data_IF_085201594903
#
_entry.id   IF_085201594903
#
_cell.length_a   1.000
_cell.length_b   1.000
_cell.length_c   1.000
_cell.angle_alpha   90.00
_cell.angle_beta   90.00
_cell.angle_gamma   90.00
#
_symmetry.space_group_name_H-M   'P 1'
#
loop_
_entity.id
_entity.type
_entity.pdbx_description
1 polymer ?
#
# COMPACT_ATOMS: atom_id res chain seq x y z
N UNK A 1 19.48 6.32 -7.45
CA UNK A 1 19.33 7.95 -8.57
C UNK A 1 18.75 7.72 -9.73
N UNK A 2 19.25 6.52 -10.40
CA UNK A 2 18.26 5.96 -11.48
C UNK A 2 16.62 6.67 -12.16
N UNK A 3 16.35 6.23 -11.25
CA UNK A 3 14.46 6.47 -10.48
C UNK A 3 14.46 8.02 -10.91
N UNK A 4 15.15 8.96 -10.41
CA UNK A 4 14.83 11.00 -10.01
C UNK A 4 15.07 11.31 -11.80
N UNK A 5 15.89 10.26 -12.61
CA UNK A 5 16.90 10.98 -13.79
C UNK A 5 15.24 10.57 -15.11
N UNK A 6 14.49 9.50 -14.98
CA UNK A 6 13.34 9.06 -15.33
C UNK A 6 12.16 9.89 -14.69
N UNK A 7 12.03 10.88 -13.61
CA UNK A 7 11.09 12.08 -13.76
C UNK A 7 11.44 13.29 -14.18
N UNK A 8 13.11 13.73 -14.92
CA UNK A 8 13.63 14.49 -15.23
C UNK A 8 13.65 14.54 -16.70
N UNK A 9 12.88 13.77 -17.87
CA UNK A 9 12.97 13.84 -19.31
C UNK A 9 12.36 14.65 -19.66
N UNK A 10 12.93 15.52 -20.35
CA UNK A 10 12.86 16.88 -20.63
C UNK A 10 11.54 16.84 -21.79
N UNK A 11 10.51 17.55 -21.44
CA UNK A 11 9.11 18.10 -21.90
C UNK A 11 9.56 18.11 -23.69
N UNK A 12 10.33 17.94 -24.52
CA UNK A 12 10.34 18.28 -25.92
C UNK A 12 9.35 17.91 -26.74
N UNK A 13 8.79 18.43 -27.19
CA UNK A 13 7.44 18.98 -27.69
C UNK A 13 7.16 17.81 -28.42
N UNK A 14 8.06 16.96 -29.25
CA UNK A 14 8.00 15.72 -30.50
C UNK A 14 7.39 14.54 -30.01
N UNK A 15 8.11 13.82 -28.65
CA UNK A 15 8.14 12.39 -28.28
C UNK A 15 7.41 12.51 -26.61
N UNK A 16 5.94 12.06 -26.79
CA UNK A 16 5.45 10.95 -25.73
C UNK A 16 5.39 11.42 -24.57
N UNK A 17 4.49 12.50 -24.27
CA UNK A 17 4.48 12.67 -22.55
C UNK A 17 4.09 12.35 -21.83
N UNK A 18 4.88 11.20 -21.46
CA UNK A 18 4.58 9.95 -20.53
C UNK A 18 4.79 10.76 -18.69
N UNK A 19 5.94 11.55 -18.76
CA UNK A 19 6.16 11.77 -17.59
C UNK A 19 5.65 12.82 -17.18
N UNK A 20 5.27 12.55 -15.74
CA UNK A 20 4.38 13.53 -14.19
C UNK A 20 5.25 15.31 -14.43
N UNK A 21 5.97 14.92 -14.87
CA UNK A 21 6.95 16.31 -15.41
C UNK A 21 6.07 17.49 -15.77
N UNK A 22 5.88 16.87 -17.09
CA UNK A 22 5.36 17.63 -18.53
C UNK A 22 3.59 18.27 -18.33
N UNK A 23 3.08 17.30 -16.90
CA UNK A 23 2.00 17.85 -16.46
C UNK A 23 2.05 19.55 -15.89
N UNK A 24 3.55 19.60 -14.95
CA UNK A 24 3.85 20.42 -14.34
C UNK A 24 4.47 21.84 -15.18
N UNK A 25 5.67 21.44 -15.96
CA UNK A 25 5.92 22.24 -16.44
C UNK A 25 6.54 21.83 -18.01
N UNK A 26 6.48 22.55 -19.18
CA UNK A 26 6.78 22.36 -20.52
C UNK A 26 6.93 24.04 -21.36
N UNK A 27 8.39 24.20 -21.83
CA UNK A 27 8.51 25.06 -22.71
C UNK A 27 8.33 25.07 -23.88
N UNK A 28 7.37 23.96 -25.01
CA UNK A 28 7.72 23.73 -25.85
C UNK A 28 6.64 23.30 -26.64
N UNK A 29 5.44 23.65 -27.06
CA UNK A 29 4.61 22.06 -27.45
C UNK A 29 3.38 22.68 -27.44
N UNK A 30 2.49 22.45 -28.42
CA UNK A 30 0.80 22.66 -28.20
C UNK A 30 0.43 21.75 -27.35
N UNK A 31 0.98 20.46 -27.57
CA UNK A 31 0.16 19.40 -26.80
C UNK A 31 0.63 19.34 -25.12
N UNK A 32 1.58 19.73 -24.77
CA UNK A 32 1.77 20.04 -23.23
C UNK A 32 1.53 21.29 -22.76
N UNK A 33 1.03 21.36 -21.19
CA UNK A 33 1.20 22.58 -20.95
C UNK A 33 1.23 22.81 -19.21
N UNK A 34 1.17 23.99 -18.56
CA UNK A 34 1.74 23.96 -17.05
C UNK A 34 0.13 23.54 -15.80
N UNK A 35 -0.21 22.22 -16.63
CA UNK A 35 -1.78 21.97 -15.80
C UNK A 35 -1.89 21.71 -14.47
N UNK A 36 -0.69 20.90 -13.73
CA UNK A 36 -1.21 20.85 -12.44
C UNK A 36 0.35 21.47 -11.75
N UNK A 37 -0.46 21.99 -10.08
CA UNK A 37 0.54 22.12 -9.16
C UNK A 37 0.26 21.32 -8.38
N UNK A 38 1.03 20.87 -6.94
CA UNK A 38 0.65 20.22 -5.72
C UNK A 38 0.48 21.60 -5.01
N UNK A 39 -0.45 21.61 -4.29
CA UNK A 39 -0.38 22.34 -3.26
C UNK A 39 0.86 22.01 -2.00
N UNK A 40 0.60 21.12 -1.79
CA UNK A 40 1.98 20.47 -1.08
C UNK A 40 3.66 21.10 -1.32
N UNK A 41 3.33 21.72 -2.76
CA UNK A 41 5.14 22.32 -3.21
C UNK A 41 5.78 22.74 -1.87
N UNK A 42 5.25 23.84 -1.28
CA UNK A 42 5.81 24.76 -0.64
C UNK A 42 5.62 23.67 0.88
N UNK A 43 5.68 23.19 1.13
CA UNK A 43 5.44 22.32 2.57
C UNK A 43 6.67 21.16 2.30
N UNK A 44 7.50 21.13 0.83
CA UNK A 44 8.47 20.13 0.77
C UNK A 44 9.63 20.69 1.49
N UNK A 45 9.63 22.43 1.16
CA UNK A 45 11.19 22.80 1.82
C UNK A 45 11.05 23.14 3.24
N UNK A 46 10.36 22.88 3.98
CA UNK A 46 9.84 22.28 4.82
C UNK A 46 10.56 21.62 6.40
N UNK A 47 10.78 20.49 5.29
CA UNK A 47 11.26 19.00 5.84
C UNK A 47 12.24 19.07 6.01
N UNK A 48 13.10 19.04 7.34
CA UNK A 48 14.19 18.95 8.03
C UNK A 48 15.01 17.50 7.65
N UNK A 49 15.92 17.44 7.30
CA UNK A 49 16.89 16.16 6.74
C UNK A 49 17.24 15.47 7.80
N UNK A 50 16.98 15.69 8.62
CA UNK A 50 17.20 14.72 10.32
C UNK A 50 16.25 13.41 9.96
N UNK A 51 15.42 13.69 9.02
CA UNK A 51 13.73 13.10 9.12
C UNK A 51 13.55 11.61 7.75
N UNK A 52 15.13 12.02 7.10
CA UNK A 52 15.05 11.67 5.65
C UNK A 52 14.16 10.23 5.26
N UNK A 53 14.77 9.12 6.46
CA UNK A 53 14.36 8.06 6.43
C UNK A 53 12.86 7.54 6.44
N UNK A 54 12.52 8.51 7.22
CA UNK A 54 10.56 8.77 7.81
C UNK A 54 10.09 8.92 6.14
N UNK A 55 10.59 10.56 5.88
CA UNK A 55 9.98 10.41 4.65
C UNK A 55 10.21 9.79 3.68
N UNK A 56 11.35 9.34 3.41
CA UNK A 56 11.64 7.85 2.14
C UNK A 56 10.56 6.59 2.57
N UNK A 57 10.16 6.67 3.87
CA UNK A 57 9.01 5.71 4.15
C UNK A 57 7.78 5.63 3.43
N UNK A 58 7.24 6.92 3.91
CA UNK A 58 6.11 7.94 3.11
C UNK A 58 6.00 7.43 1.67
N UNK A 59 7.05 8.24 1.04
CA UNK A 59 7.03 8.68 -0.47
C UNK A 59 6.51 7.08 -1.05
N UNK A 60 7.68 6.24 -0.66
CA UNK A 60 7.65 4.67 -0.90
C UNK A 60 5.87 4.27 -0.61
N UNK A 61 5.46 4.06 0.42
CA UNK A 61 4.46 3.49 0.56
C UNK A 61 3.35 4.81 -0.23
N UNK A 62 3.27 6.19 -0.63
CA UNK A 62 2.78 6.80 -1.61
C UNK A 62 2.63 6.95 -2.82
N UNK A 63 3.58 6.28 -3.60
CA UNK A 63 3.47 6.51 -5.21
C UNK A 63 2.30 5.05 -5.77
N UNK A 64 1.82 4.14 -4.83
CA UNK A 64 0.44 2.86 -5.57
C UNK A 64 -0.71 4.00 -5.34
N UNK A 65 -1.03 4.65 -4.54
CA UNK A 65 -1.69 5.69 -3.82
C UNK A 65 -1.52 7.13 -4.77
N UNK A 66 -0.86 7.51 -5.09
CA UNK A 66 -0.63 8.33 -5.99
C UNK A 66 -1.77 8.09 -7.82
N UNK A 67 -0.72 6.93 -7.69
CA UNK A 67 -1.78 6.09 -9.64
C UNK A 67 -2.70 5.92 -9.05
N UNK A 68 -3.51 5.33 -8.37
CA UNK A 68 -4.85 5.49 -7.87
C UNK A 68 -5.31 6.66 -8.30
N UNK A 69 -4.99 7.39 -7.57
CA UNK A 69 -5.69 9.29 -7.28
C UNK A 69 -5.54 9.77 -8.54
N UNK A 70 -4.78 9.41 -9.37
CA UNK A 70 -4.54 9.91 -10.78
C UNK A 70 -5.54 9.41 -11.69
N UNK A 71 -5.91 8.33 -11.12
CA UNK A 71 -6.61 7.11 -12.21
C UNK A 71 -7.89 8.03 -11.68
N UNK A 72 -8.29 7.74 -10.81
CA UNK A 72 -9.50 8.20 -10.42
C UNK A 72 -9.49 10.04 -10.32
N UNK A 73 -8.89 10.76 -10.45
CA UNK A 73 -9.19 12.56 -10.95
C UNK A 73 -9.29 12.07 -12.33
N UNK A 74 -8.75 11.40 -12.97
CA UNK A 74 -9.06 11.30 -14.53
C UNK A 74 -10.87 10.70 -14.67
N UNK A 75 -11.17 9.89 -14.43
CA UNK A 75 -12.34 9.03 -14.03
C UNK A 75 -13.46 10.59 -13.52
N UNK A 76 -12.93 10.64 -12.86
CA UNK A 76 -13.45 11.90 -12.14
C UNK A 76 -13.95 13.16 -13.01
N UNK A 77 -12.53 13.60 -13.21
CA UNK A 77 -12.51 15.04 -14.82
C UNK A 77 -13.14 14.60 -15.69
N UNK A 78 -13.57 13.43 -16.62
CA UNK A 78 -13.88 13.06 -17.58
C UNK A 78 -15.19 12.63 -17.26
N UNK A 79 -16.13 12.39 -16.01
CA UNK A 79 -17.59 12.01 -16.16
C UNK A 79 -18.10 13.76 -15.57
N UNK A 80 -17.37 14.79 -14.92
CA UNK A 80 -18.10 15.86 -14.74
C UNK A 80 -18.87 16.49 -15.92
N UNK A 81 -20.22 17.29 -15.40
CA UNK A 81 -20.51 17.92 -16.22
C UNK A 81 -20.49 19.00 -17.05
N UNK A 82 -20.34 19.45 -18.18
CA UNK A 82 -19.81 21.01 -17.79
C UNK A 82 -21.08 21.95 -18.45
N UNK A 83 -21.45 22.14 -16.78
CA UNK A 83 -22.61 23.28 -16.59
C UNK A 83 -23.04 24.94 -16.80
N UNK A 84 -21.07 25.03 -17.34
CA UNK A 84 -21.06 26.42 -17.67
C UNK A 84 -20.47 26.68 -19.32
N UNK A 85 -20.58 25.79 -19.91
CA UNK A 85 -20.26 25.93 -21.22
C UNK A 85 -20.80 27.24 -21.95
N UNK A 86 -20.26 27.93 -22.20
CA UNK A 86 -21.24 28.97 -22.68
C UNK A 86 -20.89 28.86 -24.82
N UNK A 87 -21.11 28.58 -25.34
CA UNK A 87 -21.41 28.22 -26.60
C UNK A 87 -22.39 27.29 -27.25
N UNK A 88 -22.55 27.83 -29.10
CA UNK A 88 -23.94 27.09 -29.49
C UNK A 88 -23.66 25.89 -29.57
N UNK A 89 -22.29 25.15 -29.54
CA UNK A 89 -22.40 23.67 -29.86
C UNK A 89 -22.14 22.94 -28.33
N UNK A 90 -22.43 23.53 -27.51
CA UNK A 90 -22.09 22.65 -25.83
C UNK A 90 -23.47 21.97 -26.14
N UNK A 91 -23.58 21.00 -26.30
CA UNK A 91 -24.51 19.94 -26.22
C UNK A 91 -24.17 19.65 -24.67
N UNK A 92 -24.80 19.59 -24.19
CA UNK A 92 -25.25 19.14 -22.66
C UNK A 92 -25.68 17.90 -22.16
N UNK A 93 -24.31 16.88 -22.84
CA UNK A 93 -24.45 15.60 -22.74
C UNK A 93 -23.35 15.61 -21.12
N UNK A 94 -23.66 14.21 -20.18
CA UNK A 94 -23.02 14.29 -18.91
C UNK A 94 -21.90 13.63 -19.51
N UNK A 95 -20.53 13.97 -18.94
CA UNK A 95 -19.33 13.50 -18.42
C UNK A 95 -18.49 14.22 -20.00
N UNK A 96 -18.22 15.08 -20.31
CA UNK A 96 -17.64 15.37 -22.14
C UNK A 96 -16.53 16.68 -21.48
N UNK A 97 -15.61 15.74 -20.73
CA UNK A 97 -14.63 16.54 -20.71
C UNK A 97 -13.43 15.95 -21.16
N UNK A 98 -13.61 14.56 -21.49
CA UNK A 98 -12.40 13.74 -22.38
C UNK A 98 -12.68 13.48 -23.80
N UNK A 99 -13.06 13.94 -24.02
CA UNK A 99 -13.46 13.91 -25.73
C UNK A 99 -12.85 15.77 -26.40
N UNK A 100 -12.98 15.36 -27.74
CA UNK A 100 -12.53 16.80 -28.71
C UNK A 100 -13.59 17.90 -28.71
N UNK A 101 -14.84 16.99 -28.57
CA UNK A 101 -15.72 17.56 -29.00
C UNK A 101 -16.93 17.81 -28.49
N UNK A 102 -17.18 17.29 -27.31
CA UNK A 102 -18.21 17.62 -25.70
C UNK A 102 -18.24 18.29 -24.86
N UNK A 103 -16.65 18.76 -25.09
CA UNK A 103 -16.33 20.43 -24.15
C UNK A 103 -15.57 21.61 -24.95
N UNK A 104 -16.60 22.23 -24.98
CA UNK A 104 -16.36 24.01 -25.77
C UNK A 104 -16.17 24.76 -25.41
N UNK A 105 -15.04 25.05 -23.84
CA UNK A 105 -14.87 25.34 -22.95
C UNK A 105 -12.70 26.32 -23.64
N UNK A 106 -12.91 27.58 -23.88
CA UNK A 106 -12.32 28.16 -24.77
C UNK A 106 -10.83 27.58 -23.93
N UNK A 107 -10.53 26.97 -22.77
CA UNK A 107 -9.64 27.32 -22.15
C UNK A 107 -9.67 26.34 -20.69
N UNK A 108 -9.10 25.14 -20.38
CA UNK A 108 -9.64 24.87 -18.97
C UNK A 108 -10.15 25.76 -17.84
N UNK A 109 -8.67 26.57 -17.61
CA UNK A 109 -9.09 27.58 -16.65
C UNK A 109 -10.39 28.52 -16.72
N UNK A 110 -10.95 28.80 -18.01
CA UNK A 110 -12.24 29.21 -18.14
C UNK A 110 -13.67 28.23 -17.66
N UNK A 111 -13.18 27.07 -17.57
CA UNK A 111 -14.16 25.71 -16.98
C UNK A 111 -14.38 26.40 -15.36
N UNK A 112 -15.85 26.18 -15.17
CA UNK A 112 -15.92 26.67 -14.07
C UNK A 112 -15.81 24.95 -12.80
N UNK A 113 -16.10 23.93 -13.51
CA UNK A 113 -15.88 22.53 -12.50
C UNK A 113 -14.47 22.19 -12.77
N UNK A 114 -13.85 22.59 -13.52
CA UNK A 114 -11.92 21.69 -13.52
C UNK A 114 -11.24 22.69 -12.21
N UNK A 115 -11.51 23.50 -12.00
CA UNK A 115 -10.84 23.97 -10.56
C UNK A 115 -11.04 23.30 -9.16
N UNK A 116 -12.75 23.35 -8.76
CA UNK A 116 -12.78 22.58 -7.32
C UNK A 116 -12.41 21.20 -7.73
N UNK A 117 -12.72 20.22 -9.18
CA UNK A 117 -12.38 19.04 -9.02
C UNK A 117 -10.55 18.91 -8.65
N UNK A 118 -9.94 19.42 -9.55
CA UNK A 118 -8.22 19.47 -9.28
C UNK A 118 -8.18 19.84 -7.61
N UNK A 119 -8.93 20.75 -7.02
CA UNK A 119 -8.86 21.16 -5.64
C UNK A 119 -9.14 19.84 -4.92
N UNK A 120 -10.30 18.94 -4.97
CA UNK A 120 -10.61 18.12 -4.00
C UNK A 120 -9.62 16.76 -4.65
N UNK A 121 -9.00 16.84 -5.00
CA UNK A 121 -7.63 16.22 -5.19
C UNK A 121 -5.93 16.55 -4.84
N UNK A 122 -6.15 17.77 -4.25
CA UNK A 122 -5.10 18.68 -3.79
C UNK A 122 -4.05 19.11 -4.98
N UNK A 123 -4.97 19.18 -5.77
CA UNK A 123 -3.53 19.82 -7.51
C UNK A 123 -4.76 21.79 -7.43
N UNK A 124 -4.10 22.32 -7.94
CA UNK A 124 -4.12 23.86 -8.57
C UNK A 124 -3.81 24.04 -9.71
N UNK A 125 -4.05 24.88 -10.74
CA UNK A 125 -3.25 25.68 -11.78
C UNK A 125 -1.56 26.14 -11.55
N UNK A 126 -0.81 25.55 -11.92
CA UNK A 126 0.39 25.71 -12.09
C UNK A 126 0.28 27.16 -12.76
N UNK A 127 -0.07 27.99 -14.03
CA UNK A 127 -0.11 28.71 -14.39
C UNK A 127 -1.23 29.42 -15.54
N UNK A 128 -2.00 29.37 -14.45
CA UNK A 128 -3.43 29.94 -14.91
C UNK A 128 -3.43 31.42 -16.41
N UNK A 129 -2.52 31.92 -16.24
CA UNK A 129 -2.44 32.73 -17.10
C UNK A 129 -1.40 32.44 -18.73
N UNK A 130 -0.79 31.44 -18.14
CA UNK A 130 -0.21 30.56 -19.38
C UNK A 130 -1.38 29.27 -20.15
N UNK A 131 -1.99 28.92 -18.98
CA UNK A 131 -3.32 28.10 -19.85
C UNK A 131 -4.32 28.71 -20.78
N UNK A 132 -4.87 30.21 -20.68
CA UNK A 132 -5.48 30.75 -21.15
C UNK A 132 -4.70 31.38 -22.60
N UNK A 133 -3.13 31.48 -22.12
CA UNK A 133 -2.96 32.54 -23.81
C UNK A 133 -2.80 31.13 -24.42
N UNK A 134 -2.07 29.99 -24.02
CA UNK A 134 -2.17 28.87 -25.01
C UNK A 134 -3.27 28.28 -25.59
N UNK A 135 -4.51 28.63 -25.00
CA UNK A 135 -5.96 27.88 -25.05
C UNK A 135 -6.08 26.65 -25.20
N UNK A 136 -5.49 25.78 -23.96
CA UNK A 136 -5.77 24.97 -23.38
C UNK A 136 -6.47 23.96 -23.49
N UNK A 137 -7.43 23.38 -23.89
CA UNK A 137 -8.97 22.48 -23.53
C UNK A 137 -8.87 21.48 -22.71
N UNK A 138 -9.60 21.58 -22.25
CA UNK A 138 -10.01 20.43 -21.13
C UNK A 138 -9.38 18.80 -21.64
N UNK A 139 -10.14 17.93 -22.73
CA UNK A 139 -9.50 17.04 -23.72
C UNK A 139 -7.89 17.38 -23.52
N UNK A 140 -7.10 17.95 -24.11
CA UNK A 140 -5.57 18.09 -24.28
C UNK A 140 -4.98 17.41 -22.74
N UNK A 141 -5.38 18.24 -21.04
CA UNK A 141 -5.22 17.58 -20.28
C UNK A 141 -5.78 16.53 -20.01
N UNK A 142 -6.53 15.98 -19.96
CA UNK A 142 -7.37 14.43 -20.11
C UNK A 142 -6.91 13.52 -20.90
N UNK A 143 -6.15 13.88 -22.04
CA UNK A 143 -5.28 12.76 -22.94
C UNK A 143 -3.91 12.98 -22.61
N UNK A 144 -3.67 14.11 -21.99
CA UNK A 144 -2.49 13.93 -20.88
C UNK A 144 -2.04 13.16 -20.04
N UNK A 145 -3.34 13.20 -18.89
CA UNK A 145 -3.41 12.60 -17.71
C UNK A 145 -3.30 11.08 -18.20
N UNK A 146 -4.33 10.87 -19.34
CA UNK A 146 -4.22 9.38 -19.55
C UNK A 146 -3.33 8.93 -20.49
N UNK A 147 -2.25 9.57 -20.97
CA UNK A 147 -1.46 8.74 -21.10
C UNK A 147 -0.03 8.88 -20.18
N UNK A 148 -0.02 9.47 -18.82
CA UNK A 148 0.51 9.44 -17.27
C UNK A 148 0.13 8.47 -16.89
N UNK A 149 -1.02 7.99 -16.83
CA UNK A 149 -1.24 7.08 -16.08
C UNK A 149 -1.01 5.84 -16.62
N UNK A 150 -1.32 5.51 -18.12
CA UNK A 150 -1.28 4.11 -18.57
C UNK A 150 0.29 3.53 -18.80
N UNK A 151 1.36 4.57 -18.11
CA UNK A 151 2.60 4.38 -18.66
C UNK A 151 2.77 3.64 -18.01
N UNK A 152 4.11 2.79 -18.05
CA UNK A 152 4.86 1.46 -17.75
C UNK A 152 6.06 2.03 -16.65
N UNK A 153 6.40 2.99 -16.72
CA UNK A 153 6.74 4.35 -16.35
C UNK A 153 6.51 4.10 -14.49
N UNK A 154 5.14 3.88 -13.83
CA UNK A 154 4.20 3.52 -12.61
C UNK A 154 4.56 2.23 -12.53
N UNK A 155 4.09 1.16 -13.59
CA UNK A 155 4.66 0.00 -12.51
C UNK A 155 5.78 -0.51 -12.29
N UNK A 156 6.77 -0.08 -13.53
CA UNK A 156 7.84 -0.79 -13.52
C UNK A 156 8.48 0.16 -11.85
N UNK A 157 8.24 1.37 -11.60
CA UNK A 157 8.60 1.79 -10.00
C UNK A 157 8.08 1.04 -8.76
N UNK A 158 6.73 0.54 -9.15
CA UNK A 158 5.67 0.32 -8.21
C UNK A 158 6.29 -1.34 -7.84
N UNK A 159 7.08 -2.45 -8.48
CA UNK A 159 7.51 -3.08 -8.68
C UNK A 159 8.71 -3.45 -8.58
N UNK A 160 9.90 -2.31 -8.50
CA UNK A 160 11.10 -2.47 -7.71
C UNK A 160 10.97 -1.75 -6.25
N UNK A 161 9.76 -1.17 -6.05
CA UNK A 161 9.31 -0.46 -4.53
C UNK A 161 8.88 -1.84 -3.99
N UNK A 162 8.50 -2.66 -4.05
CA UNK A 162 7.50 -4.35 -3.62
C UNK A 162 9.27 -4.98 -3.76
N UNK A 163 9.92 -5.21 -4.58
CA UNK A 163 11.15 -5.78 -4.50
C UNK A 163 11.82 -5.77 -3.10
N UNK A 164 11.60 -4.30 -3.29
CA UNK A 164 12.82 -3.91 -2.43
C UNK A 164 12.03 -3.67 -0.76
N UNK A 165 10.60 -3.92 -0.75
CA UNK A 165 10.74 -4.14 0.39
C UNK A 165 10.45 -5.67 0.67
N UNK A 166 10.11 -6.20 -0.35
CA UNK A 166 10.10 -7.71 -0.09
C UNK A 166 11.81 -8.44 0.70
N UNK A 167 12.76 -7.98 -0.15
CA UNK A 167 14.11 -8.17 0.56
C UNK A 167 13.90 -7.44 1.95
N UNK A 168 14.16 -6.22 2.01
CA UNK A 168 13.76 -5.71 3.48
C UNK A 168 13.06 -6.55 5.00
N UNK A 169 12.23 -6.59 3.83
CA UNK A 169 11.04 -7.72 5.22
C UNK A 169 11.43 -9.28 5.52
N UNK A 170 11.83 -9.96 4.54
CA UNK A 170 12.35 -11.22 4.27
C UNK A 170 13.14 -11.64 5.53
N UNK A 171 14.23 -10.85 5.84
CA UNK A 171 15.14 -11.47 7.18
C UNK A 171 14.25 -11.32 8.45
N UNK A 172 13.22 -9.92 8.30
CA UNK A 172 12.68 -9.87 9.74
C UNK A 172 11.87 -11.24 9.85
N UNK A 173 10.85 -11.73 9.27
CA UNK A 173 9.76 -12.86 9.19
C UNK A 173 10.54 -14.10 9.09
N UNK A 174 11.79 -14.53 8.64
CA UNK A 174 12.38 -15.46 9.04
C UNK A 174 12.94 -15.29 10.73
N UNK A 175 13.68 -14.45 11.12
CA UNK A 175 14.34 -13.92 12.54
C UNK A 175 12.82 -14.34 13.10
N UNK A 176 11.87 -13.85 13.36
CA UNK A 176 10.32 -13.81 13.94
C UNK A 176 10.57 -15.15 13.70
N UNK A 177 10.06 -16.22 12.46
CA UNK A 177 10.00 -17.60 12.47
C UNK A 177 10.40 -18.52 13.26
N UNK A 178 11.74 -17.73 13.45
CA UNK A 178 12.74 -18.73 14.10
C UNK A 178 12.65 -18.47 15.64
N UNK A 179 12.35 -17.74 15.64
CA UNK A 179 11.98 -17.53 17.63
C UNK A 179 11.35 -17.61 17.95
N UNK A 180 10.02 -17.88 16.94
CA UNK A 180 8.64 -18.50 17.51
C UNK A 180 8.65 -19.98 17.69
N UNK A 181 9.40 -20.56 16.87
CA UNK A 181 9.73 -21.93 16.54
C UNK A 181 10.66 -22.40 17.80
N UNK A 182 11.50 -21.64 18.61
CA UNK A 182 12.28 -22.11 19.43
C UNK A 182 11.63 -22.02 20.93
N UNK A 183 10.38 -20.65 20.60
CA UNK A 183 9.77 -20.83 21.81
C UNK A 183 8.50 -21.95 22.05
N UNK A 184 7.89 -22.32 20.68
CA UNK A 184 7.61 -23.75 21.07
C UNK A 184 7.79 -24.67 21.12
N UNK A 185 9.22 -25.13 20.86
CA UNK A 185 10.16 -26.22 21.13
C UNK A 185 10.33 -25.80 22.45
N UNK A 186 10.77 -24.49 23.26
CA UNK A 186 10.94 -24.58 24.85
C UNK A 186 9.49 -24.99 25.84
N UNK A 187 8.73 -24.29 25.29
CA UNK A 187 7.11 -24.81 26.15
C UNK A 187 7.09 -26.67 25.61
N UNK A 188 7.13 -26.86 24.61
CA UNK A 188 6.80 -28.51 24.26
C UNK A 188 7.76 -29.25 25.49
N UNK A 189 9.26 -28.49 25.51
CA UNK A 189 10.25 -29.56 25.93
C UNK A 189 9.92 -29.63 27.75
N UNK A 190 9.31 -28.39 27.88
CA UNK A 190 8.49 -27.85 29.98
C UNK A 190 7.69 -28.74 30.50
N UNK A 191 6.80 -29.19 29.00
CA UNK A 191 5.97 -29.94 28.86
C UNK A 191 6.06 -31.85 29.32
N UNK A 192 7.37 -31.99 28.36
CA UNK A 192 7.66 -33.20 27.89
C UNK A 192 8.27 -33.60 29.12
N UNK A 193 9.17 -32.78 29.96
CA UNK A 193 9.69 -33.41 31.41
C UNK A 193 9.09 -33.64 32.09
N UNK A 194 7.87 -33.13 32.98
CA UNK A 194 7.27 -33.42 33.78
C UNK A 194 6.35 -35.02 33.15
N UNK A 195 5.59 -34.75 32.38
CA UNK A 195 4.75 -35.96 31.90
C UNK A 195 5.89 -37.18 31.67
N UNK A 196 7.23 -36.90 31.41
CA UNK A 196 8.12 -38.05 31.30
C UNK A 196 8.42 -39.00 32.50
N UNK A 197 8.97 -37.76 33.74
CA UNK A 197 9.13 -37.63 35.02
C UNK A 197 7.69 -39.05 35.77
N UNK A 198 6.50 -38.36 35.34
CA UNK A 198 5.14 -39.10 35.46
C UNK A 198 4.88 -40.33 35.28
N UNK A 199 5.42 -40.12 34.09
CA UNK A 199 4.88 -41.90 33.19
C UNK A 199 6.15 -42.60 34.42
N UNK A 200 7.48 -42.53 34.04
CA UNK A 200 8.18 -42.99 34.58
C UNK A 200 7.98 -43.67 35.94
N UNK A 201 7.55 -42.54 36.98
CA UNK A 201 7.31 -42.65 38.22
C UNK A 201 5.91 -43.83 38.34
N UNK A 202 4.98 -43.71 37.44
CA UNK A 202 3.57 -44.38 37.19
C UNK A 202 4.04 -46.12 36.67
N UNK A 203 5.01 -46.20 36.26
CA UNK A 203 5.24 -47.65 36.00
C UNK A 203 6.22 -47.76 36.93
N UNK A 204 7.04 -47.30 37.84
CA UNK A 204 7.72 -47.97 39.20
C UNK A 204 6.63 -47.80 40.10
N UNK A 205 5.51 -47.43 40.15
CA UNK A 205 4.88 -48.18 41.41
C UNK A 205 3.72 -48.92 40.91
N UNK A 206 3.46 -49.33 39.49
CA UNK A 206 2.76 -50.70 39.55
C UNK A 206 3.05 -51.70 39.67
N UNK A 207 5.37 -51.90 38.75
CA UNK A 207 6.21 -52.86 39.26
C UNK A 207 5.57 -52.84 40.28
N UNK A 208 6.10 -51.95 41.86
CA UNK A 208 6.10 -52.11 43.14
C UNK A 208 5.04 -52.39 43.91
N UNK A 209 3.70 -52.45 43.39
CA UNK A 209 2.49 -52.73 43.84
C UNK A 209 2.44 -53.97 43.81
N UNK A 210 2.72 -54.35 42.14
CA UNK A 210 3.00 -55.86 41.67
C UNK A 210 3.88 -56.64 42.32
N UNK A 211 4.62 -56.43 42.61
CA UNK A 211 5.70 -57.34 43.68
C UNK A 211 5.15 -57.22 44.57
N UNK A 212 4.04 -57.03 45.52
CA UNK A 212 4.22 -56.41 47.18
C UNK A 212 2.68 -57.71 46.86
N UNK A 213 1.75 -57.32 45.86
CA UNK A 213 0.25 -58.59 44.85
C UNK A 213 0.54 -59.69 45.28
N UNK A 214 1.61 -60.62 45.04
CA UNK A 214 1.28 -61.89 45.16
C UNK A 214 2.53 -62.30 46.14
N UNK A 215 3.06 -61.42 47.34
CA UNK A 215 3.74 -61.67 48.27
C UNK A 215 2.54 -61.39 49.67
N UNK A 216 1.72 -60.58 49.37
CA UNK A 216 -0.07 -60.93 50.27
C UNK A 216 -0.42 -61.90 49.66
N UNK A 217 -0.89 -62.14 48.28
CA UNK A 217 -1.25 -63.44 48.10
C UNK A 217 -0.91 -64.60 48.53
N UNK A 218 0.24 -64.62 48.57
CA UNK A 218 0.69 -65.93 49.08
C UNK A 218 0.77 -66.02 50.85
N UNK A 219 0.97 -65.01 51.05
CA UNK A 219 0.90 -64.78 52.95
C UNK A 219 -0.53 -64.70 53.00
N UNK A 220 -1.46 -64.54 52.63
CA UNK A 220 -2.99 -64.67 52.77
C UNK A 220 -3.10 -66.43 52.60
N UNK A 221 -2.28 -67.33 52.62
CA UNK A 221 -2.20 -69.27 53.10
C UNK A 221 -1.93 -69.25 54.46
N UNK A 222 -2.23 -68.38 55.53
CA UNK A 222 -2.56 -68.84 56.99
C UNK A 222 -3.60 -67.70 57.20
N UNK A 223 -4.66 -68.80 57.40
CA UNK A 223 -6.26 -69.12 58.37
C UNK A 223 -6.76 -67.44 59.06
N UNK A 224 -7.94 -67.62 59.08
CA UNK A 224 -9.03 -66.87 59.23
C UNK A 224 -8.85 -66.10 60.63
N UNK A 225 -9.26 -64.59 61.14
CA UNK A 225 -9.53 -64.08 62.05
C UNK A 225 -9.34 -62.73 62.18
N UNK A 226 -10.64 -62.49 61.89
CA UNK A 226 -11.12 -60.95 62.32
C UNK A 226 -10.35 -59.63 62.48
N UNK A 227 -11.08 -58.76 61.12
CA UNK A 227 -10.54 -57.04 60.56
C UNK A 227 -11.08 -56.66 62.39
N UNK A 228 -9.78 -56.04 62.67
CA UNK A 228 -10.15 -54.91 63.98
C UNK A 228 -8.90 -53.41 63.57
N UNK A 229 -8.41 -53.15 62.30
CA UNK A 229 -8.11 -52.03 62.22
C UNK A 229 -8.48 -51.06 61.36
N UNK A 230 -9.70 -50.70 61.36
CA UNK A 230 -9.71 -49.39 60.86
C UNK A 230 -9.79 -48.32 62.05
N UNK A 231 -9.23 -47.25 62.00
CA UNK A 231 -9.43 -46.01 62.87
C UNK A 231 -8.00 -45.41 62.79
N UNK A 232 -7.63 -43.83 62.73
CA UNK A 232 -8.37 -43.28 61.91
C UNK A 232 -7.72 -42.03 60.92
#
# INVERSE_FOLDING_TARGET
>A
MKAVEILREECNGENIHQSLHCLQECLYGTACGKYLFCLSWYNFSNFAATYKDRYLSWIVYLTEYLRRGLQQLLDDFNGLDCEHCKGPRCQREQGDHGDENSCFCKSMVECAVALPTLYSYWFTYNSAAALNRGRKQCHKFSQQLENVVNNEVFDTLTQRIKEFFEHLRYPFILYTGVFWLLLVTYFLYGLLIPLDVLHMLSQRRFTDACRVLPMLLLGKKLAPANISYLIP
#
